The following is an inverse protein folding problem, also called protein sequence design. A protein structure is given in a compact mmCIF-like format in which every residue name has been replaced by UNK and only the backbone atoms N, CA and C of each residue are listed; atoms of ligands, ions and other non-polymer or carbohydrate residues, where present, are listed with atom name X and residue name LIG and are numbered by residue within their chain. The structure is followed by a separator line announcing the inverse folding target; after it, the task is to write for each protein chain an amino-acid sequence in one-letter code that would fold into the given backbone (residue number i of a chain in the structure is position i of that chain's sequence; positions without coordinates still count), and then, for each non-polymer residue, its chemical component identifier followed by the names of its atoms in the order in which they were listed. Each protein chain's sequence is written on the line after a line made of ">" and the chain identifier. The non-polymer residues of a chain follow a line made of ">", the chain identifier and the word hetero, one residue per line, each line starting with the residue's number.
data_IF_946969082147
#
_entry.id   IF_946969082147
#
_cell.length_a   1.000
_cell.length_b   1.000
_cell.length_c   1.000
_cell.angle_alpha   90.00
_cell.angle_beta   90.00
_cell.angle_gamma   90.00
#
_symmetry.space_group_name_H-M   'P 1'
#
loop_
_entity.id
_entity.type
_entity.pdbx_description
1 polymer ?
#
# COMPACT_ATOMS: atom_id res chain seq x y z
N UNK A 1 -17.82 -13.35 -13.65
CA UNK A 1 -18.41 -11.54 -12.90
C UNK A 1 -17.94 -10.59 -14.03
N UNK A 2 -18.85 -9.53 -13.56
CA UNK A 2 -19.15 -8.64 -14.47
C UNK A 2 -18.01 -7.65 -14.06
N UNK A 3 -17.36 -6.27 -15.39
CA UNK A 3 -16.61 -5.50 -14.28
C UNK A 3 -17.35 -3.98 -14.77
N UNK A 4 -16.92 -3.50 -13.85
CA UNK A 4 -17.32 -2.34 -13.81
C UNK A 4 -16.23 -1.26 -13.62
N UNK A 5 -15.98 -0.01 -14.67
CA UNK A 5 -15.18 0.98 -14.26
C UNK A 5 -15.76 2.54 -13.93
N UNK A 6 -15.29 3.07 -13.17
CA UNK A 6 -15.48 3.89 -12.93
C UNK A 6 -14.56 5.26 -12.59
N UNK A 7 -15.03 5.91 -13.18
CA UNK A 7 -13.94 7.25 -13.24
C UNK A 7 -14.48 8.45 -11.96
N UNK A 8 -13.40 8.78 -11.38
CA UNK A 8 -13.73 9.12 -10.27
C UNK A 8 -13.08 10.91 -10.56
N UNK A 9 -13.71 12.07 -10.49
CA UNK A 9 -13.41 13.22 -10.76
C UNK A 9 -12.92 13.67 -9.57
N UNK A 10 -12.78 14.88 -9.88
CA UNK A 10 -11.90 16.11 -8.65
C UNK A 10 -13.32 16.00 -7.55
N UNK A 11 -14.16 16.38 -7.79
CA UNK A 11 -15.38 16.37 -6.66
C UNK A 11 -15.57 15.35 -5.99
N UNK A 12 -15.12 14.06 -6.04
CA UNK A 12 -14.59 13.00 -5.26
C UNK A 12 -14.05 13.11 -4.07
N UNK A 13 -13.13 14.51 -3.77
CA UNK A 13 -12.25 14.75 -3.25
C UNK A 13 -12.48 16.09 -2.31
N UNK A 14 -12.96 17.11 -2.89
CA UNK A 14 -13.18 18.39 -3.05
C UNK A 14 -14.16 18.74 -3.51
N UNK A 15 -15.51 19.27 -2.84
CA UNK A 15 -16.96 19.67 -3.37
C UNK A 15 -16.73 21.38 -3.74
N UNK A 16 -17.55 21.77 -4.33
CA UNK A 16 -17.65 23.31 -4.83
C UNK A 16 -18.09 23.98 -3.69
N UNK A 17 -17.05 25.11 -3.09
CA UNK A 17 -17.34 25.55 -1.90
C UNK A 17 -16.54 24.88 -0.62
N UNK A 18 -15.92 24.19 -0.34
CA UNK A 18 -15.16 23.86 0.15
C UNK A 18 -13.69 23.98 0.33
N UNK A 19 -12.87 24.25 1.83
CA UNK A 19 -11.95 24.28 1.91
C UNK A 19 -10.73 23.83 1.32
N UNK A 20 -10.99 22.30 1.48
CA UNK A 20 -10.22 21.08 1.07
C UNK A 20 -9.21 20.58 2.12
N UNK A 21 -10.01 20.88 3.39
CA UNK A 21 -9.28 20.50 4.39
C UNK A 21 -8.99 18.52 4.69
N UNK A 22 -7.95 18.57 4.67
CA UNK A 22 -8.00 16.94 5.41
C UNK A 22 -9.54 16.21 5.79
N UNK A 23 -9.97 16.84 6.35
CA UNK A 23 -11.07 15.92 7.34
C UNK A 23 -12.41 16.03 6.02
N UNK A 24 -12.16 17.43 5.52
CA UNK A 24 -13.33 17.26 4.38
C UNK A 24 -12.68 16.41 3.46
N UNK A 25 -12.26 16.60 2.92
CA UNK A 25 -11.39 15.19 2.08
C UNK A 25 -11.62 14.01 2.41
N UNK A 26 -11.57 13.35 3.13
CA UNK A 26 -11.75 12.17 3.69
C UNK A 26 -13.31 12.15 4.01
N UNK A 27 -14.03 12.67 4.19
CA UNK A 27 -15.31 12.80 4.62
C UNK A 27 -15.74 12.82 2.63
N UNK A 28 -15.60 13.24 2.52
CA UNK A 28 -16.08 13.25 0.72
C UNK A 28 -15.14 11.68 -0.19
N UNK A 29 -13.78 11.23 -0.05
CA UNK A 29 -13.47 10.25 -0.10
C UNK A 29 -14.19 8.97 0.30
N UNK A 30 -14.52 9.10 1.41
CA UNK A 30 -15.22 7.84 2.27
C UNK A 30 -16.77 7.64 1.70
N UNK A 31 -17.69 8.54 1.39
CA UNK A 31 -18.96 8.89 1.20
C UNK A 31 -18.64 8.20 -0.71
N UNK A 32 -17.77 8.17 -1.40
CA UNK A 32 -17.53 8.10 -2.84
C UNK A 32 -16.95 6.62 -1.93
N UNK A 33 -16.44 6.04 -1.77
CA UNK A 33 -15.94 4.59 -1.39
C UNK A 33 -17.44 4.18 -0.97
N UNK A 34 -18.21 4.40 -0.22
CA UNK A 34 -19.90 3.48 0.20
C UNK A 34 -20.40 2.99 -1.40
N UNK A 35 -20.59 3.93 -2.37
CA UNK A 35 -20.90 3.67 -3.56
C UNK A 35 -20.04 2.38 -4.53
N UNK A 36 -19.07 2.54 -4.30
CA UNK A 36 -18.03 1.20 -4.83
C UNK A 36 -17.99 0.13 -4.32
N UNK A 37 -18.28 0.69 -2.78
CA UNK A 37 -18.53 -0.92 -1.96
C UNK A 37 -20.18 -1.58 -2.35
N UNK A 38 -20.74 -0.78 -2.49
CA UNK A 38 -22.27 -1.54 -3.03
C UNK A 38 -21.93 -2.39 -4.15
N UNK A 39 -21.20 -1.83 -5.22
CA UNK A 39 -21.19 -2.50 -6.57
C UNK A 39 -20.16 -3.74 -6.68
N UNK A 40 -18.87 -4.07 -5.21
CA UNK A 40 -18.37 -4.62 -4.84
C UNK A 40 -19.20 -5.51 -4.33
N UNK A 41 -19.84 -5.34 -3.61
CA UNK A 41 -21.46 -6.20 -2.86
C UNK A 41 -22.38 -7.13 -3.84
N UNK A 42 -22.34 -5.97 -5.20
CA UNK A 42 -22.99 -6.71 -6.07
C UNK A 42 -22.46 -8.00 -7.03
N UNK A 43 -21.03 -8.12 -6.66
CA UNK A 43 -20.17 -9.09 -7.16
C UNK A 43 -19.50 -8.14 -8.32
N UNK A 44 -19.03 -7.06 -8.92
CA UNK A 44 -19.05 -6.49 -9.61
C UNK A 44 -16.96 -6.23 -9.33
N UNK A 45 -16.32 -6.97 -10.70
CA UNK A 45 -14.81 -6.22 -10.24
C UNK A 45 -14.75 -4.71 -10.65
N UNK A 46 -14.09 -3.92 -9.63
CA UNK A 46 -13.96 -2.50 -10.18
C UNK A 46 -12.79 -1.83 -10.17
N UNK A 47 -13.13 -1.48 -11.74
CA UNK A 47 -11.68 -0.68 -12.13
C UNK A 47 -12.01 0.88 -11.74
N UNK A 48 -11.12 1.84 -10.89
CA UNK A 48 -10.92 2.91 -10.49
C UNK A 48 -10.12 3.39 -11.53
N UNK A 49 -10.71 4.79 -12.22
CA UNK A 49 -9.94 5.21 -13.72
C UNK A 49 -10.54 6.99 -13.48
N UNK A 50 -9.93 7.88 -14.38
CA UNK A 50 -10.29 8.84 -14.13
C UNK A 50 -9.97 9.21 -15.87
N UNK A 51 -8.93 10.55 -16.24
CA UNK A 51 -8.67 10.60 -17.32
C UNK A 51 -8.31 9.90 -18.37
N UNK A 52 -7.97 8.47 -17.96
CA UNK A 52 -7.52 7.43 -18.81
C UNK A 52 -8.66 7.27 -20.10
N UNK A 53 -9.91 7.26 -19.97
CA UNK A 53 -11.04 7.39 -21.08
C UNK A 53 -11.09 8.67 -21.38
N UNK A 54 -10.66 9.67 -21.00
CA UNK A 54 -10.49 10.70 -22.06
C UNK A 54 -9.57 11.24 -22.68
N UNK A 55 -8.24 10.40 -22.63
CA UNK A 55 -7.13 10.50 -23.52
C UNK A 55 -7.54 10.24 -25.23
N UNK A 56 -6.77 10.52 -26.18
CA UNK A 56 -6.97 10.14 -27.21
C UNK A 56 -6.27 9.31 -27.82
N UNK A 57 -6.04 8.05 -27.10
CA UNK A 57 -5.42 6.87 -27.23
C UNK A 57 -6.50 5.64 -27.51
N UNK A 58 -6.25 5.03 -28.97
CA UNK A 58 -7.20 3.76 -29.36
C UNK A 58 -8.05 3.24 -28.28
N UNK A 59 -9.28 2.72 -28.45
CA UNK A 59 -10.06 1.72 -27.61
C UNK A 59 -9.78 0.60 -27.22
N UNK A 60 -8.58 0.17 -28.13
CA UNK A 60 -7.62 -0.92 -27.83
C UNK A 60 -7.03 -0.89 -27.27
N UNK A 61 -6.08 0.27 -26.78
CA UNK A 61 -5.08 0.39 -26.05
C UNK A 61 -5.73 0.58 -24.86
N UNK A 62 -6.58 1.55 -24.76
CA UNK A 62 -7.15 1.45 -22.94
C UNK A 62 -7.98 0.15 -22.33
N UNK A 63 -8.43 -0.67 -23.38
CA UNK A 63 -8.98 -2.14 -22.95
C UNK A 63 -7.37 -2.41 -22.33
N UNK A 64 -6.42 -2.79 -23.25
CA UNK A 64 -5.34 -3.30 -23.14
C UNK A 64 -4.62 -3.08 -21.72
N UNK A 65 -4.82 -1.66 -21.28
CA UNK A 65 -4.00 -1.11 -20.38
C UNK A 65 -5.02 -1.02 -18.99
N UNK A 66 -6.83 -1.53 -18.99
CA UNK A 66 -7.71 -2.09 -17.84
C UNK A 66 -7.00 -3.81 -17.81
N UNK A 67 -7.01 -4.23 -18.89
CA UNK A 67 -6.56 -5.76 -18.53
C UNK A 67 -5.65 -5.61 -18.04
N UNK A 68 -4.12 -4.99 -18.30
CA UNK A 68 -3.16 -5.30 -17.40
C UNK A 68 -3.59 -4.70 -15.71
N UNK A 69 -3.88 -3.61 -15.70
CA UNK A 69 -4.47 -3.24 -13.68
C UNK A 69 -5.19 -4.16 -13.61
N UNK A 70 -5.93 -5.36 -14.02
CA UNK A 70 -7.00 -6.27 -13.11
C UNK A 70 -6.02 -7.40 -13.74
N UNK A 71 -5.31 -7.43 -14.22
CA UNK A 71 -4.28 -8.69 -14.16
C UNK A 71 -3.56 -9.27 -12.89
N UNK A 72 -3.21 -8.27 -12.19
CA UNK A 72 -3.01 -8.44 -10.98
C UNK A 72 -3.43 -7.26 -10.14
N UNK A 73 -4.09 -8.22 -8.26
CA UNK A 73 -3.78 -7.51 -7.64
C UNK A 73 -3.43 -6.43 -6.54
N UNK A 74 -1.86 -6.40 -6.89
CA UNK A 74 -1.06 -5.78 -6.42
C UNK A 74 -0.80 -4.18 -7.12
N UNK A 75 -1.25 -3.82 -8.32
CA UNK A 75 -1.23 -2.80 -8.90
C UNK A 75 -1.55 -1.71 -8.19
N UNK A 76 -1.45 -1.58 -6.99
CA UNK A 76 -1.58 -0.71 -6.04
C UNK A 76 -0.75 -0.57 -5.08
N UNK A 77 -0.11 -1.65 -5.01
CA UNK A 77 1.49 -1.85 -4.05
C UNK A 77 2.21 -0.69 -3.71
N UNK A 78 2.86 -0.24 -4.72
CA UNK A 78 3.83 0.88 -5.14
C UNK A 78 2.99 2.10 -4.70
N UNK A 79 2.02 2.42 -5.03
CA UNK A 79 1.08 3.55 -4.44
C UNK A 79 1.05 3.60 -2.97
N UNK A 80 0.98 2.98 -2.37
CA UNK A 80 1.17 2.89 -0.69
C UNK A 80 2.38 2.85 -0.15
N UNK A 81 3.61 2.54 -0.93
CA UNK A 81 4.55 2.58 -0.51
C UNK A 81 4.85 4.14 -0.54
N UNK A 82 4.49 4.79 -1.91
CA UNK A 82 4.73 6.02 -2.00
C UNK A 82 4.26 6.87 -0.80
N UNK A 83 3.21 6.24 -0.88
CA UNK A 83 2.20 7.17 0.32
C UNK A 83 3.64 7.17 1.79
N UNK A 84 3.65 5.85 1.98
CA UNK A 84 4.10 6.06 3.37
C UNK A 84 5.32 6.62 3.47
N UNK A 85 6.14 6.20 2.03
CA UNK A 85 7.68 7.65 2.14
C UNK A 85 7.46 9.05 1.68
N UNK A 86 6.44 9.49 1.36
CA UNK A 86 6.18 10.92 1.11
C UNK A 86 5.57 11.28 2.81
N UNK A 87 4.61 10.66 3.80
CA UNK A 87 4.61 10.94 5.07
C UNK A 87 5.24 11.03 5.76
N UNK A 88 6.57 9.89 5.65
CA UNK A 88 7.47 9.33 6.57
C UNK A 88 8.74 10.50 6.39
N UNK A 89 9.25 11.32 5.09
CA UNK A 89 10.32 11.85 4.73
C UNK A 89 9.81 13.48 5.33
N UNK A 90 8.39 13.61 5.18
CA UNK A 90 7.91 14.93 5.93
C UNK A 90 7.81 14.87 7.50
N UNK A 91 8.23 13.51 8.36
CA UNK A 91 8.52 13.53 9.53
C UNK A 91 9.97 13.34 10.03
N UNK A 92 10.68 13.32 8.65
CA UNK A 92 12.19 13.25 9.00
C UNK A 92 13.07 14.71 8.94
N UNK A 93 14.46 14.75 9.82
CA UNK A 93 15.27 15.50 9.92
C UNK A 93 14.52 16.73 11.21
N UNK A 94 13.72 16.31 12.01
CA UNK A 94 13.57 17.24 13.07
C UNK A 94 14.15 16.56 14.22
N UNK A 95 14.62 18.17 14.64
CA UNK A 95 15.39 17.94 15.45
C UNK A 95 15.21 17.05 16.91
N UNK A 96 15.97 16.13 18.12
CA UNK A 96 15.93 15.92 18.93
C UNK A 96 14.55 14.57 18.89
N UNK A 97 14.09 14.11 17.51
CA UNK A 97 13.30 13.40 17.11
C UNK A 97 13.67 11.34 17.26
N UNK A 98 13.22 10.87 18.18
CA UNK A 98 13.72 9.00 17.84
C UNK A 98 13.27 8.65 17.23
N UNK A 99 12.28 8.99 16.15
CA UNK A 99 11.15 8.10 15.72
C UNK A 99 12.33 7.73 14.31
N UNK A 100 11.63 6.21 13.91
CA UNK A 100 12.26 5.76 12.36
C UNK A 100 11.36 6.41 11.59
N UNK A 101 12.01 6.81 10.66
CA UNK A 101 11.33 7.44 9.21
C UNK A 101 11.71 6.24 8.26
N UNK A 102 12.81 5.84 7.97
CA UNK A 102 12.79 4.45 7.56
C UNK A 102 13.06 2.82 7.54
N UNK A 103 12.65 1.78 6.82
CA UNK A 103 12.96 0.75 7.42
C UNK A 103 13.37 0.23 5.70
N UNK A 104 14.51 -0.05 5.40
CA UNK A 104 14.63 -0.79 4.09
C UNK A 104 15.37 -2.05 3.98
N UNK A 105 15.61 -2.96 3.00
CA UNK A 105 16.06 -3.91 2.92
C UNK A 105 16.77 -4.15 1.15
N UNK A 106 17.83 -4.73 1.35
CA UNK A 106 18.26 -5.14 0.22
C UNK A 106 19.06 -6.61 -0.36
N UNK A 107 18.65 -7.34 0.23
CA UNK A 107 18.24 -9.14 0.06
C UNK A 107 20.00 -9.11 0.71
N UNK A 108 20.73 -8.70 1.41
CA UNK A 108 22.02 -8.61 2.07
C UNK A 108 22.00 -7.75 3.49
N UNK A 109 21.54 -6.71 3.50
CA UNK A 109 21.17 -5.62 4.84
C UNK A 109 20.26 -5.18 4.93
N UNK A 110 19.81 -4.89 5.99
CA UNK A 110 18.11 -3.91 6.80
C UNK A 110 19.09 -3.02 7.28
N UNK A 111 18.30 -1.77 6.98
CA UNK A 111 18.35 0.02 6.67
C UNK A 111 17.88 0.54 7.81
N UNK A 112 17.99 1.00 8.64
CA UNK A 112 17.11 2.28 9.15
C UNK A 112 17.62 3.94 9.13
N UNK A 113 16.55 4.27 8.86
CA UNK A 113 17.16 6.11 9.10
C UNK A 113 15.76 6.54 10.54
N UNK A 114 16.47 7.59 11.29
CA UNK A 114 15.98 8.18 12.24
C UNK A 114 15.66 9.54 12.53
N UNK A 115 14.65 10.18 12.81
CA UNK A 115 14.20 11.99 12.27
C UNK A 115 15.18 12.87 12.94
N UNK A 116 15.92 12.52 14.10
CA UNK A 116 16.79 13.24 15.09
C UNK A 116 17.92 13.49 14.58
N UNK A 117 18.75 12.09 13.65
CA UNK A 117 19.80 12.37 12.93
C UNK A 117 20.33 13.24 11.92
N UNK A 118 21.51 13.52 11.88
CA UNK A 118 22.13 14.62 10.60
C UNK A 118 21.76 13.89 9.44
N UNK A 119 21.27 14.55 8.16
CA UNK A 119 20.74 14.15 7.12
C UNK A 119 20.05 12.63 6.75
N UNK A 120 21.04 12.08 5.99
CA UNK A 120 20.49 10.68 6.02
C UNK A 120 21.45 9.42 5.84
N UNK A 121 21.75 9.67 7.12
CA UNK A 121 22.42 8.59 8.12
C UNK A 121 21.91 7.64 7.85
N UNK A 122 22.09 6.33 7.87
CA UNK A 122 21.84 5.05 7.33
C UNK A 122 22.55 4.18 8.25
N UNK A 123 21.66 3.25 9.39
CA UNK A 123 22.04 2.39 10.44
C UNK A 123 21.81 0.78 10.09
N UNK A 124 22.77 -0.16 9.48
CA UNK A 124 22.64 -1.27 8.49
C UNK A 124 23.49 -2.02 10.13
N UNK A 125 22.32 -3.30 9.71
CA UNK A 125 22.47 -5.04 9.97
C UNK A 125 22.42 -5.97 9.02
N UNK A 126 22.35 -7.10 9.21
CA UNK A 126 22.46 -7.96 8.22
C UNK A 126 20.70 -8.36 8.11
N UNK A 127 20.01 -8.55 6.90
CA UNK A 127 19.02 -8.73 6.68
C UNK A 127 18.50 -10.22 6.75
N UNK A 128 17.57 -10.46 6.97
CA UNK A 128 17.19 -11.77 8.22
C UNK A 128 16.41 -12.36 6.86
N UNK A 129 16.09 -13.64 7.58
CA UNK A 129 15.62 -15.04 6.69
C UNK A 129 13.89 -15.11 7.00
N UNK A 130 12.91 -14.67 5.73
CA UNK A 130 11.71 -14.34 6.21
C UNK A 130 11.01 -15.84 6.17
N UNK A 131 10.13 -16.16 7.43
CA UNK A 131 9.57 -17.38 7.78
C UNK A 131 7.82 -17.28 7.39
N UNK A 132 7.31 -18.27 6.64
CA UNK A 132 6.33 -18.14 6.41
C UNK A 132 5.68 -19.44 5.48
N UNK A 133 4.52 -19.92 5.21
CA UNK A 133 4.22 -21.07 4.42
C UNK A 133 4.43 -21.15 3.23
N UNK A 134 4.82 -21.66 2.42
CA UNK A 134 5.10 -22.11 1.12
C UNK A 134 4.57 -22.59 0.01
N UNK A 135 4.87 -21.92 -0.93
CA UNK A 135 4.07 -22.38 -2.25
C UNK A 135 4.50 -23.90 -2.84
N UNK A 136 3.18 -24.84 -2.99
CA UNK A 136 3.73 -26.05 -3.31
C UNK A 136 4.85 -26.37 -4.45
N UNK A 137 6.01 -26.82 -3.83
CA UNK A 137 7.29 -27.25 -4.80
C UNK A 137 8.26 -26.64 -3.99
N UNK A 138 8.14 -25.36 -3.37
CA UNK A 138 9.53 -24.96 -2.88
C UNK A 138 9.81 -25.64 -1.38
N UNK A 139 10.67 -25.00 -0.84
CA UNK A 139 11.55 -25.17 0.17
C UNK A 139 12.03 -24.24 0.70
N UNK A 140 12.31 -23.96 2.48
CA UNK A 140 12.94 -22.89 2.90
C UNK A 140 13.96 -22.37 2.35
N UNK A 141 14.83 -23.21 1.82
CA UNK A 141 16.09 -23.43 1.38
C UNK A 141 16.06 -22.62 0.22
N UNK A 142 14.92 -22.45 -0.85
CA UNK A 142 15.06 -21.84 -1.65
C UNK A 142 14.73 -20.07 -1.92
N UNK A 143 14.60 -19.90 -0.53
CA UNK A 143 14.35 -18.26 0.07
C UNK A 143 15.60 -17.80 0.07
N UNK A 144 15.37 -16.39 -0.29
CA UNK A 144 16.83 -14.93 -0.44
C UNK A 144 16.27 -14.34 1.15
N UNK A 145 17.06 -13.56 1.72
CA UNK A 145 16.95 -12.71 2.75
C UNK A 145 15.41 -11.49 2.37
N UNK A 146 15.37 -10.93 3.26
CA UNK A 146 14.74 -9.97 3.09
C UNK A 146 15.03 -9.05 2.27
N UNK A 147 14.33 -8.45 1.42
CA UNK A 147 14.43 -7.68 0.44
C UNK A 147 13.38 -6.44 0.37
N UNK A 148 13.92 -5.38 -0.44
CA UNK A 148 12.94 -4.39 -1.03
C UNK A 148 12.74 -2.87 0.05
N UNK A 149 11.91 -2.46 -0.10
CA UNK A 149 11.82 -1.15 0.48
C UNK A 149 9.86 -0.87 0.76
N UNK A 150 9.16 -2.07 0.87
CA UNK A 150 8.13 -2.09 1.13
C UNK A 150 7.98 -1.78 3.01
N UNK A 151 9.07 -2.36 3.71
CA UNK A 151 9.14 -2.04 5.00
C UNK A 151 8.90 -0.46 5.19
N UNK A 152 8.64 -0.11 4.11
CA UNK A 152 8.19 1.84 4.97
C UNK A 152 6.83 1.76 5.07
N UNK A 153 6.28 0.76 4.62
CA UNK A 153 4.82 0.92 5.06
C UNK A 153 4.29 0.53 6.52
N UNK A 154 5.22 -0.01 7.01
CA UNK A 154 5.21 -0.73 8.66
C UNK A 154 5.68 0.70 9.03
N UNK A 155 7.01 1.58 8.33
CA UNK A 155 7.36 2.55 9.01
C UNK A 155 6.18 3.41 9.19
N UNK A 156 5.43 3.73 8.49
CA UNK A 156 3.89 4.21 8.28
C UNK A 156 3.31 3.92 9.55
N UNK A 157 3.03 2.70 9.84
CA UNK A 157 2.18 2.28 10.62
C UNK A 157 0.56 1.11 9.79
N UNK A 158 1.51 0.67 8.91
CA UNK A 158 0.61 -0.46 8.14
C UNK A 158 1.34 -1.50 7.19
N UNK A 159 0.67 -2.04 7.00
CA UNK A 159 0.97 -3.71 6.52
C UNK A 159 1.11 -4.73 7.83
N UNK A 160 2.11 -5.26 8.01
CA UNK A 160 2.14 -6.04 9.62
C UNK A 160 1.53 -5.33 10.33
N UNK A 161 2.22 -4.01 10.55
CA UNK A 161 1.65 -3.34 12.02
C UNK A 161 -0.10 -2.45 11.74
N UNK A 162 -0.56 -3.52 10.91
CA UNK A 162 -2.17 -3.23 10.57
C UNK A 162 -2.47 -4.60 9.98
N UNK A 163 -2.27 -6.10 10.85
CA UNK A 163 -2.46 -7.23 10.51
C UNK A 163 -3.90 -7.86 10.83
N UNK A 164 -4.60 -6.89 11.67
CA UNK A 164 -5.84 -7.24 12.27
C UNK A 164 -6.82 -6.88 11.33
N UNK A 165 -6.46 -6.19 10.62
CA UNK A 165 -7.85 -5.16 9.20
C UNK A 165 -7.31 -5.86 7.73
N UNK A 166 -6.95 -7.53 7.73
CA UNK A 166 -6.59 -7.95 6.61
C UNK A 166 -6.59 -9.65 7.39
N UNK A 167 -7.55 -9.99 8.11
CA UNK A 167 -7.85 -11.48 8.23
C UNK A 167 -7.77 -12.14 6.72
N UNK A 168 -7.85 -11.88 5.97
CA UNK A 168 -7.80 -12.40 4.61
C UNK A 168 -6.57 -13.34 4.38
N UNK A 169 -5.26 -12.64 4.52
CA UNK A 169 -3.98 -13.17 4.56
C UNK A 169 -3.26 -14.02 5.38
N UNK A 170 -3.92 -14.17 6.52
CA UNK A 170 -3.46 -15.18 7.11
C UNK A 170 -3.33 -17.12 6.79
N UNK A 171 -3.89 -17.30 5.91
CA UNK A 171 -3.57 -18.46 5.34
C UNK A 171 -2.13 -18.26 4.21
N UNK A 172 -2.12 -17.04 3.95
CA UNK A 172 -1.14 -16.84 2.81
C UNK A 172 0.27 -16.35 3.71
N UNK A 173 0.24 -15.43 4.28
CA UNK A 173 1.57 -15.20 5.82
C UNK A 173 1.81 -16.11 6.82
N UNK A 174 0.64 -16.84 7.47
CA UNK A 174 0.82 -17.69 8.56
C UNK A 174 0.50 -17.35 9.60
N UNK A 175 0.60 -17.59 10.49
CA UNK A 175 -0.21 -17.71 12.10
C UNK A 175 -1.59 -17.28 11.99
N UNK A 176 -2.04 -16.83 13.12
CA UNK A 176 -3.58 -17.06 13.47
C UNK A 176 -4.28 -15.53 13.88
N UNK A 177 -5.92 -15.40 13.77
CA UNK A 177 -6.32 -14.52 13.99
C UNK A 177 -5.92 -13.61 15.25
N UNK A 178 -6.00 -14.24 16.17
CA UNK A 178 -5.54 -13.82 17.71
C UNK A 178 -4.12 -13.16 17.66
N UNK A 179 -3.31 -14.03 16.34
CA UNK A 179 -1.89 -13.06 16.45
C UNK A 179 -1.46 -12.12 15.95
N UNK A 180 -2.59 -11.86 14.69
CA UNK A 180 -2.85 -10.70 13.80
C UNK A 180 -3.50 -9.49 14.70
N UNK A 181 -4.32 -9.99 15.85
CA UNK A 181 -4.90 -8.95 16.61
C UNK A 181 -3.95 -8.30 17.79
N UNK A 182 -2.77 -9.34 18.35
CA UNK A 182 -1.89 -9.17 19.50
C UNK A 182 -1.07 -8.68 19.24
N UNK A 183 -0.39 -8.36 17.73
CA UNK A 183 0.50 -7.39 17.09
C UNK A 183 0.27 -5.90 16.73
N UNK A 184 -1.36 -5.85 16.82
CA UNK A 184 -1.69 -4.63 16.54
C UNK A 184 -2.46 -3.70 17.11
#
# INVERSE_FOLDING_TARGET
>A
MKTAVIAIGGNAIIMEGQKGTIEEQFENVSKSCDHIIDILEEGYNVVLTHYLVQTSFSTKDKVDVFNFVASSGYFSGPTWMALAKNAMDAAHNVEYRSILTTMARNGYEFGIRVSGLEGNQWFTGPAQVVVGPLFAGFKPEDSGLDIGDSAITETYGIGGFAMSTAPAIISLVGGTVNDAINYT
#
